data_IF_731288600169
#
_entry.id   IF_731288600169
#
_cell.length_a   1.000
_cell.length_b   1.000
_cell.length_c   1.000
_cell.angle_alpha   90.00
_cell.angle_beta   90.00
_cell.angle_gamma   90.00
#
_symmetry.space_group_name_H-M   'P 1'
#
loop_
_entity.id
_entity.type
_entity.pdbx_description
1 polymer ?
#
# COMPACT_ATOMS: atom_id res chain seq x y z
N UNK A 1 -0.35 17.06 -1.23
CA UNK A 1 -2.08 16.76 -2.02
C UNK A 1 -2.69 17.23 -2.74
N UNK A 2 -3.29 18.05 -2.62
CA UNK A 2 -3.82 18.49 -3.92
C UNK A 2 -3.27 18.72 -5.56
N UNK A 3 -2.12 18.45 -5.53
CA UNK A 3 -1.61 18.24 -7.09
C UNK A 3 -1.61 16.75 -7.41
N UNK A 4 -1.59 15.72 -6.18
CA UNK A 4 -1.69 14.71 -6.89
C UNK A 4 -3.29 14.17 -6.73
N UNK A 5 -3.84 14.69 -6.21
CA UNK A 5 -5.36 14.57 -5.97
C UNK A 5 -6.02 14.80 -8.28
N UNK A 6 -5.27 16.12 -8.09
CA UNK A 6 -5.48 16.79 -9.65
C UNK A 6 -5.33 15.94 -10.59
N UNK A 7 -4.15 14.91 -10.58
CA UNK A 7 -3.77 13.79 -11.45
C UNK A 7 -4.80 12.63 -11.50
N UNK A 8 -5.21 11.77 -10.09
CA UNK A 8 -6.27 10.76 -10.17
C UNK A 8 -7.15 11.44 -10.84
N UNK A 9 -7.90 13.25 -10.73
CA UNK A 9 -9.09 13.71 -11.35
C UNK A 9 -9.03 13.54 -12.73
N UNK A 10 -7.61 13.87 -13.21
CA UNK A 10 -7.64 13.87 -14.89
C UNK A 10 -7.65 12.30 -15.83
N UNK A 11 -6.86 11.49 -14.91
CA UNK A 11 -6.72 10.05 -15.04
C UNK A 11 -7.97 9.52 -15.21
N UNK A 12 -9.13 9.86 -14.63
CA UNK A 12 -10.62 8.84 -14.75
C UNK A 12 -11.23 9.59 -14.66
N UNK A 13 -11.44 10.95 -16.13
CA UNK A 13 -12.59 11.52 -16.22
C UNK A 13 -13.19 11.92 -14.82
N UNK A 14 -12.73 12.75 -14.11
CA UNK A 14 -13.94 12.97 -12.69
C UNK A 14 -13.92 14.09 -13.08
N UNK A 15 -15.01 14.85 -12.56
CA UNK A 15 -15.51 16.36 -12.49
C UNK A 15 -14.52 16.59 -10.66
N UNK A 16 -13.91 17.81 -10.97
CA UNK A 16 -13.02 18.32 -9.55
C UNK A 16 -14.00 18.99 -8.26
N UNK A 17 -15.20 19.66 -9.31
CA UNK A 17 -16.36 20.08 -8.19
C UNK A 17 -16.87 19.33 -7.43
N UNK A 18 -17.07 18.28 -8.40
CA UNK A 18 -17.98 16.64 -7.36
C UNK A 18 -17.16 15.86 -6.53
N UNK A 19 -16.14 15.30 -6.94
CA UNK A 19 -14.82 14.80 -6.05
C UNK A 19 -13.76 15.19 -6.37
N UNK A 20 -12.79 15.30 -4.84
CA UNK A 20 -13.16 15.25 -4.03
C UNK A 20 -14.13 16.23 -3.00
N UNK A 21 -14.57 17.01 -3.72
CA UNK A 21 -15.49 18.08 -2.82
C UNK A 21 -14.45 18.58 -1.73
N UNK A 22 -14.57 20.18 -1.60
CA UNK A 22 -13.80 20.97 -1.23
C UNK A 22 -13.25 20.65 0.72
N UNK A 23 -14.10 20.11 1.26
CA UNK A 23 -14.48 19.60 2.47
C UNK A 23 -13.40 18.68 2.79
N UNK A 24 -13.97 17.76 1.78
CA UNK A 24 -12.92 16.50 2.46
C UNK A 24 -11.69 16.25 1.08
N UNK A 25 -11.53 17.50 0.17
CA UNK A 25 -10.09 17.53 -0.25
C UNK A 25 -9.14 18.65 1.34
N UNK A 26 -9.83 19.44 1.79
CA UNK A 26 -9.41 20.32 2.44
C UNK A 26 -8.83 19.16 3.94
N UNK A 27 -9.63 18.23 4.21
CA UNK A 27 -9.47 17.29 5.77
C UNK A 27 -8.36 16.77 4.87
N UNK A 28 -8.15 16.02 4.00
CA UNK A 28 -7.14 15.46 3.62
C UNK A 28 -5.53 16.07 2.98
N UNK A 29 -5.80 17.38 2.83
CA UNK A 29 -4.86 18.34 3.17
C UNK A 29 -4.49 18.65 4.20
N UNK A 30 -5.06 18.77 5.53
CA UNK A 30 -4.89 18.53 6.84
C UNK A 30 -4.03 17.22 7.46
N UNK A 31 -4.95 16.23 7.12
CA UNK A 31 -4.51 14.64 7.57
C UNK A 31 -3.13 14.45 7.03
N UNK A 32 -2.75 14.92 5.92
CA UNK A 32 -1.11 14.70 5.30
C UNK A 32 -0.31 15.86 5.72
N UNK A 33 -0.96 17.36 6.43
CA UNK A 33 -0.20 17.84 7.24
C UNK A 33 1.59 18.55 6.92
N UNK A 34 1.61 18.51 5.39
CA UNK A 34 3.09 18.44 5.08
C UNK A 34 3.54 17.66 4.90
N UNK A 35 3.36 16.02 5.52
CA UNK A 35 4.09 14.87 5.81
C UNK A 35 4.04 14.12 4.02
N UNK A 36 4.92 14.28 3.35
CA UNK A 36 5.12 14.22 1.52
C UNK A 36 4.77 12.39 1.34
N UNK A 37 4.91 11.79 2.86
CA UNK A 37 5.13 10.38 1.89
C UNK A 37 3.60 10.04 2.87
N UNK A 38 3.05 10.69 3.42
CA UNK A 38 1.45 10.64 3.56
C UNK A 38 0.66 10.60 2.06
N UNK A 39 1.28 11.99 1.87
CA UNK A 39 -0.05 12.56 0.54
C UNK A 39 0.65 11.45 -0.63
N UNK A 40 2.19 11.16 -0.90
CA UNK A 40 2.14 9.92 -2.23
C UNK A 40 1.55 8.73 -1.63
N UNK A 41 1.77 8.10 -0.37
CA UNK A 41 1.24 6.50 -0.23
C UNK A 41 -0.33 6.79 -0.42
N UNK A 42 -1.36 7.57 0.13
CA UNK A 42 -2.64 7.95 -0.26
C UNK A 42 -3.25 7.82 -1.59
N UNK A 43 -2.47 9.01 -2.34
CA UNK A 43 -2.57 9.39 -3.70
C UNK A 43 -2.39 7.77 -4.79
N UNK A 44 -1.28 6.97 -4.04
CA UNK A 44 -0.99 5.81 -5.43
C UNK A 44 -2.06 4.40 -4.64
N UNK A 45 -2.45 4.79 -3.17
CA UNK A 45 -3.28 3.61 -2.84
C UNK A 45 -4.85 3.92 -3.71
N UNK A 46 -5.07 5.42 -3.96
CA UNK A 46 -6.38 5.18 -4.56
C UNK A 46 -6.08 5.20 -6.02
N UNK A 47 -5.12 5.36 -6.61
CA UNK A 47 -4.74 4.38 -8.41
C UNK A 47 -4.63 2.89 -8.54
N UNK A 48 -3.92 2.59 -7.09
CA UNK A 48 -3.94 0.89 -6.94
C UNK A 48 -5.87 0.41 -6.80
N UNK A 49 -6.42 1.46 -5.88
CA UNK A 49 -8.06 0.70 -5.70
C UNK A 49 -8.57 1.12 -7.00
N UNK A 50 -8.57 1.98 -7.74
CA UNK A 50 -9.47 2.49 -8.91
C UNK A 50 -9.18 1.08 -9.97
N UNK A 51 -7.54 0.95 -10.38
CA UNK A 51 -7.57 0.16 -10.97
C UNK A 51 -7.76 -1.69 -10.69
N UNK A 52 -8.11 -1.92 -9.33
CA UNK A 52 -8.50 -3.28 -9.04
C UNK A 52 -10.00 -3.22 -8.95
N UNK A 53 -10.50 -1.87 -8.39
CA UNK A 53 -12.13 -2.03 -8.09
C UNK A 53 -12.98 -0.65 -9.12
N UNK A 54 -12.47 -0.16 -9.86
CA UNK A 54 -13.35 0.95 -10.39
C UNK A 54 -13.44 1.93 -9.80
N UNK A 55 -13.39 3.26 -10.02
CA UNK A 55 -13.92 4.50 -9.83
C UNK A 55 -14.84 4.46 -8.80
N UNK A 56 -16.05 3.58 -8.64
CA UNK A 56 -16.60 3.63 -7.37
C UNK A 56 -16.22 3.64 -6.05
N UNK A 57 -14.96 3.01 -5.67
CA UNK A 57 -14.79 2.85 -4.52
C UNK A 57 -14.26 4.13 -3.89
N UNK A 58 -13.93 5.38 -4.83
CA UNK A 58 -13.13 6.29 -4.22
C UNK A 58 -13.98 7.64 -3.57
N UNK A 59 -15.36 6.69 -3.33
CA UNK A 59 -16.33 7.68 -2.00
C UNK A 59 -15.74 7.24 -0.57
N UNK A 60 -15.62 5.57 -0.35
CA UNK A 60 -15.42 5.05 0.25
C UNK A 60 -13.99 5.28 0.74
N UNK A 61 -12.92 5.19 0.06
CA UNK A 61 -11.70 5.76 0.26
C UNK A 61 -11.18 7.08 0.91
N UNK A 62 -11.87 8.18 -0.34
CA UNK A 62 -12.18 9.66 0.39
C UNK A 62 -12.40 9.72 2.03
N UNK A 63 -13.81 9.04 1.97
CA UNK A 63 -13.83 9.11 3.72
C UNK A 63 -13.36 8.39 4.53
N UNK A 64 -12.60 7.08 4.36
CA UNK A 64 -11.93 6.48 4.90
C UNK A 64 -10.36 7.39 5.61
N UNK A 65 -9.97 7.98 4.55
CA UNK A 65 -8.58 9.26 5.06
C UNK A 65 -9.07 10.38 5.11
N UNK A 66 -10.25 10.76 5.40
CA UNK A 66 -10.32 12.06 5.82
C UNK A 66 -10.77 12.61 7.16
N UNK A 67 -10.77 11.30 8.24
CA UNK A 67 -11.32 11.24 9.03
C UNK A 67 -10.33 12.32 9.93
N UNK A 68 -10.67 12.56 11.25
CA UNK A 68 -9.82 13.15 12.24
C UNK A 68 -8.86 12.09 12.51
N UNK A 69 -7.26 12.64 13.06
CA UNK A 69 -6.72 11.51 13.38
C UNK A 69 -6.02 10.65 12.86
N UNK A 70 -6.15 10.64 11.28
CA UNK A 70 -5.41 9.90 10.00
C UNK A 70 -3.89 10.82 9.95
N UNK A 71 -3.66 11.51 10.27
CA UNK A 71 -2.31 12.49 10.19
C UNK A 71 -1.16 11.62 10.92
N UNK A 72 -1.92 10.90 11.80
CA UNK A 72 -0.16 9.88 12.29
C UNK A 72 0.09 8.94 11.09
N UNK A 73 1.62 8.51 11.07
CA UNK A 73 1.80 7.80 10.34
C UNK A 73 1.55 6.29 9.76
N UNK A 74 1.74 5.95 11.33
CA UNK A 74 1.24 4.51 11.38
C UNK A 74 -0.41 4.30 11.50
N UNK A 75 -1.10 4.82 11.91
CA UNK A 75 -2.57 5.13 11.40
C UNK A 75 -2.56 4.81 10.03
N UNK A 76 -1.90 5.69 9.07
CA UNK A 76 -1.81 5.78 7.80
C UNK A 76 -1.57 4.00 6.93
N UNK A 77 -0.48 3.37 7.78
CA UNK A 77 0.06 2.41 7.15
C UNK A 77 -1.34 1.01 7.58
N UNK A 78 -1.82 1.36 8.61
CA UNK A 78 -2.46 0.18 9.46
C UNK A 78 -3.59 0.36 8.65
N UNK A 79 -4.25 1.45 8.04
CA UNK A 79 -5.24 1.96 7.11
C UNK A 79 -5.14 1.10 6.00
N UNK A 80 -4.32 1.70 5.22
CA UNK A 80 -3.85 0.54 3.74
C UNK A 80 -3.65 -0.83 4.19
N UNK A 81 -3.16 -1.18 5.12
CA UNK A 81 -2.85 -2.80 5.22
C UNK A 81 -4.30 -3.45 5.47
N UNK A 82 -5.12 -2.45 6.02
CA UNK A 82 -6.26 -2.91 6.63
C UNK A 82 -7.44 -2.92 5.05
N UNK A 83 -7.29 -1.83 4.19
CA UNK A 83 -7.94 -2.00 2.87
C UNK A 83 -7.57 -2.91 2.41
N UNK A 84 -6.49 -3.17 1.85
CA UNK A 84 -5.83 -4.05 1.08
C UNK A 84 -6.00 -5.40 1.72
N UNK A 85 -6.19 -5.85 2.67
CA UNK A 85 -6.72 -7.04 3.38
C UNK A 85 -7.90 -7.34 3.96
N UNK A 86 -9.22 -6.21 3.45
CA UNK A 86 -10.23 -5.86 4.15
C UNK A 86 -11.39 -7.48 3.92
N UNK A 87 -10.92 -7.91 2.52
CA UNK A 87 -11.64 -9.41 2.17
C UNK A 87 -11.15 -10.33 2.52
N UNK A 88 -10.24 -10.52 3.40
CA UNK A 88 -9.34 -11.76 3.59
C UNK A 88 -9.33 -12.25 4.72
N UNK A 89 -9.65 -13.32 5.55
CA UNK A 89 -9.42 -14.09 6.42
C UNK A 89 -8.52 -15.28 6.53
N UNK A 90 -8.29 -15.50 5.46
CA UNK A 90 -7.23 -16.85 5.17
C UNK A 90 -5.61 -16.72 5.38
N UNK A 91 -5.10 -17.23 6.41
CA UNK A 91 -3.79 -17.18 7.08
C UNK A 91 -2.65 -17.91 6.20
N UNK A 92 -3.10 -18.11 5.28
CA UNK A 92 -1.93 -17.94 4.15
C UNK A 92 -1.54 -16.41 3.86
N UNK A 93 -2.75 -15.69 3.35
CA UNK A 93 -2.32 -14.59 3.22
C UNK A 93 -1.55 -13.71 4.21
N UNK A 94 -1.83 -13.85 5.20
CA UNK A 94 -1.09 -12.84 6.32
C UNK A 94 0.72 -14.17 6.52
N UNK A 95 0.42 -15.05 6.86
CA UNK A 95 1.98 -15.60 6.42
C UNK A 95 2.46 -14.93 5.53
N UNK A 96 2.36 -15.60 4.11
CA UNK A 96 2.78 -14.75 3.12
C UNK A 96 3.40 -13.45 2.71
N UNK A 97 2.47 -12.60 3.41
CA UNK A 97 3.38 -11.13 3.79
C UNK A 97 4.14 -10.82 4.92
N UNK A 98 3.92 -11.59 5.84
CA UNK A 98 5.07 -11.84 7.01
C UNK A 98 6.38 -12.03 6.03
N UNK A 99 6.60 -13.34 5.50
CA UNK A 99 7.57 -13.89 4.69
C UNK A 99 8.05 -12.94 4.12
N UNK A 100 7.14 -12.62 2.93
CA UNK A 100 8.29 -11.47 1.51
C UNK A 100 8.09 -10.18 2.60
N UNK A 101 7.24 -9.65 3.10
CA UNK A 101 8.21 -8.23 4.13
C UNK A 101 9.05 -9.04 5.16
N UNK A 102 9.00 -9.51 5.49
CA UNK A 102 9.96 -10.11 6.21
C UNK A 102 11.67 -10.24 5.86
N UNK A 103 11.55 -10.71 4.66
CA UNK A 103 12.59 -11.16 3.92
C UNK A 103 13.18 -9.74 3.37
N UNK A 104 12.27 -8.90 3.09
CA UNK A 104 12.70 -7.28 2.43
C UNK A 104 13.39 -6.66 3.40
N UNK A 105 12.97 -7.02 5.28
CA UNK A 105 13.27 -6.19 6.16
C UNK A 105 14.69 -6.69 6.42
N UNK A 106 15.00 -7.91 6.65
CA UNK A 106 16.57 -8.62 7.01
C UNK A 106 17.72 -8.69 6.09
N UNK A 107 17.31 -8.50 4.47
CA UNK A 107 18.11 -8.48 3.16
C UNK A 107 19.19 -7.16 3.86
N UNK A 108 20.59 -7.65 3.65
CA UNK A 108 21.55 -7.03 4.10
C UNK A 108 21.81 -6.19 2.31
N UNK A 109 21.89 -6.62 1.45
CA UNK A 109 22.12 -6.40 -0.24
C UNK A 109 20.39 -6.71 -0.48
N UNK A 110 19.91 -5.67 -1.00
CA UNK A 110 18.88 -5.68 -1.59
C UNK A 110 18.23 -6.59 -2.73
N UNK A 111 17.48 -7.13 -3.10
CA UNK A 111 17.21 -8.35 -4.19
C UNK A 111 16.45 -7.87 -5.00
N UNK A 112 16.06 -8.03 -6.47
CA UNK A 112 15.24 -8.12 -7.33
C UNK A 112 14.16 -8.85 -6.59
N UNK A 113 12.82 -8.51 -6.86
CA UNK A 113 11.77 -9.22 -6.91
C UNK A 113 11.36 -11.03 -7.26
N UNK A 114 12.33 -11.01 -8.83
CA UNK A 114 12.48 -12.29 -9.16
C UNK A 114 13.81 -13.45 -8.41
N UNK A 115 14.57 -12.57 -7.60
CA UNK A 115 15.10 -13.28 -7.34
C UNK A 115 14.43 -13.52 -5.69
N UNK A 116 13.87 -12.89 -5.10
CA UNK A 116 12.78 -13.03 -3.69
C UNK A 116 12.27 -13.92 -3.57
N UNK A 117 11.20 -14.32 -4.94
CA UNK A 117 10.23 -15.37 -5.39
C UNK A 117 10.92 -16.53 -5.04
N UNK A 118 12.36 -16.35 -6.25
CA UNK A 118 13.50 -18.16 -6.10
C UNK A 118 13.47 -18.14 -4.59
N UNK A 119 14.03 -17.15 -3.92
CA UNK A 119 14.69 -17.45 -2.48
C UNK A 119 13.38 -17.91 -1.67
N UNK A 120 12.27 -17.51 -1.73
CA UNK A 120 11.43 -18.06 -0.77
C UNK A 120 10.57 -19.20 -1.64
N UNK A 121 10.43 -19.18 -2.94
CA UNK A 121 9.47 -20.22 -3.12
C UNK A 121 8.14 -20.62 -2.53
N UNK A 122 7.12 -19.65 -2.16
CA UNK A 122 5.99 -19.49 -1.39
C UNK A 122 4.97 -21.15 -1.87
N UNK A 123 4.50 -21.70 -1.17
CA UNK A 123 3.40 -22.43 -2.02
C UNK A 123 2.53 -22.44 -0.72
N UNK A 124 1.12 -23.10 -1.22
CA UNK A 124 0.56 -23.21 0.32
C UNK A 124 0.54 -24.28 0.65
N UNK A 125 1.17 -25.42 -0.10
CA UNK A 125 1.66 -27.16 -0.67
C UNK A 125 2.41 -27.29 -1.52
N UNK A 126 2.46 -28.71 -1.65
CA UNK A 126 3.28 -28.95 -2.65
C UNK A 126 2.75 -29.31 -3.68
N UNK A 127 1.46 -29.19 -4.11
CA UNK A 127 0.83 -29.14 -5.71
C UNK A 127 0.74 -27.99 -5.68
N UNK A 128 0.39 -26.58 -4.86
CA UNK A 128 0.14 -25.37 -5.24
C UNK A 128 1.09 -24.52 -6.25
N UNK A 129 0.76 -24.06 -6.88
CA UNK A 129 1.67 -23.33 -7.69
C UNK A 129 2.10 -21.85 -6.75
N UNK A 130 3.41 -21.14 -7.02
CA UNK A 130 3.96 -20.33 -6.17
C UNK A 130 3.29 -19.02 -5.73
N UNK A 131 3.22 -18.35 -5.03
CA UNK A 131 2.77 -17.42 -4.89
C UNK A 131 3.86 -15.97 -6.18
N UNK A 132 2.13 -15.71 -6.27
CA UNK A 132 2.79 -14.31 -7.52
C UNK A 132 3.22 -13.20 -6.47
N UNK A 133 4.75 -13.47 -5.98
CA UNK A 133 5.78 -12.11 -5.51
C UNK A 133 5.35 -10.62 -6.06
N UNK A 134 5.44 -11.04 -7.86
CA UNK A 134 5.26 -9.70 -8.49
C UNK A 134 3.93 -8.95 -7.79
N UNK A 135 2.94 -9.42 -7.89
CA UNK A 135 1.50 -9.14 -7.88
C UNK A 135 1.05 -8.71 -6.84
N UNK A 136 1.85 -9.34 -5.62
CA UNK A 136 2.06 -8.75 -3.86
C UNK A 136 2.54 -7.52 -3.88
N UNK A 137 3.98 -6.86 -4.34
CA UNK A 137 4.28 -5.92 -4.64
C UNK A 137 3.78 -4.93 -5.48
N UNK A 138 2.77 -5.35 -6.55
CA UNK A 138 1.92 -4.39 -7.42
C UNK A 138 1.35 -3.75 -6.45
N UNK A 139 0.29 -4.72 -5.62
CA UNK A 139 -0.81 -4.25 -4.52
C UNK A 139 -0.53 -3.37 -3.23
N UNK A 140 0.94 -4.26 -2.96
CA UNK A 140 1.36 -3.12 -1.66
C UNK A 140 2.69 -2.11 -1.95
N UNK A 141 2.65 -1.39 -3.43
CA UNK A 141 3.56 -0.67 -3.90
C UNK A 141 3.63 0.13 -2.93
N UNK A 142 2.62 1.11 -2.58
CA UNK A 142 2.24 2.56 -1.72
C UNK A 142 3.33 2.40 -0.62
N UNK A 143 3.56 1.16 -0.20
CA UNK A 143 4.50 0.75 1.55
C UNK A 143 5.98 0.54 1.05
N UNK A 144 5.95 -0.75 -0.08
CA UNK A 144 7.40 -1.38 -0.12
C UNK A 144 7.72 -1.25 -1.28
N UNK A 145 7.29 -0.42 -2.28
CA UNK A 145 8.18 0.15 -3.72
C UNK A 145 8.39 1.55 -3.61
N UNK A 146 9.23 2.37 -3.12
CA UNK A 146 9.40 3.23 -3.58
C UNK A 146 10.34 3.96 -5.39
N UNK A 147 8.75 4.27 -6.08
CA UNK A 147 9.37 4.83 -7.13
C UNK A 147 8.06 4.72 -8.25
N UNK A 148 8.70 5.35 -9.72
CA UNK A 148 7.33 5.23 -10.37
C UNK A 148 7.50 4.50 -11.48
N UNK A 149 7.56 3.36 -11.85
CA UNK A 149 7.87 2.67 -12.72
C UNK A 149 7.44 1.10 -12.43
N UNK A 150 6.90 0.79 -13.12
CA UNK A 150 5.92 -0.35 -13.40
C UNK A 150 6.87 -1.54 -12.38
N UNK A 151 6.05 -1.96 -11.71
CA UNK A 151 6.13 -3.16 -10.84
C UNK A 151 6.74 -4.81 -11.71
N UNK A 152 7.80 -4.84 -11.60
CA UNK A 152 8.37 -6.19 -12.64
C UNK A 152 9.22 -7.04 -11.29
N UNK A 153 9.78 -8.38 -12.20
CA UNK A 153 10.88 -9.18 -11.27
C UNK A 153 12.44 -8.49 -11.84
N UNK A 154 12.19 -7.23 -12.16
CA UNK A 154 13.45 -6.56 -12.05
C UNK A 154 13.71 -5.29 -10.77
N UNK A 155 12.44 -4.88 -10.45
CA UNK A 155 11.96 -4.03 -9.54
C UNK A 155 13.20 -4.90 -8.29
N UNK A 156 13.74 -3.71 -7.66
CA UNK A 156 14.12 -3.87 -6.36
C UNK A 156 13.14 -2.82 -5.31
N UNK A 157 12.24 -3.65 -4.40
CA UNK A 157 11.37 -3.54 -3.29
C UNK A 157 12.54 -2.85 -2.20
N UNK A 158 11.80 -1.93 -2.00
CA UNK A 158 12.58 -0.80 -0.59
C UNK A 158 11.19 -0.44 0.17
N UNK A 159 11.68 -0.91 1.47
CA UNK A 159 10.83 -0.15 2.89
C UNK A 159 11.32 0.85 2.93
N UNK A 160 10.39 1.76 3.16
CA UNK A 160 10.27 3.24 3.86
C UNK A 160 11.12 3.13 5.20
N UNK A 161 11.54 4.02 5.73
CA UNK A 161 12.31 3.53 7.36
C UNK A 161 10.88 3.73 8.01
N UNK A 162 10.30 4.23 8.09
CA UNK A 162 8.95 4.22 9.34
C UNK A 162 7.92 3.25 8.62
N UNK A 163 7.69 2.56 7.88
CA UNK A 163 6.98 1.68 7.56
C UNK A 163 7.58 0.62 7.95
N UNK A 164 9.27 0.28 8.23
CA UNK A 164 9.67 -0.58 8.56
C UNK A 164 9.60 -0.54 9.94
N UNK A 165 10.15 1.15 10.68
CA UNK A 165 9.83 1.25 11.66
C UNK A 165 8.32 0.42 12.96
N UNK A 166 7.49 1.07 11.99
CA UNK A 166 5.67 0.30 12.01
C UNK A 166 5.54 -1.05 12.44
N UNK A 167 6.11 -1.61 11.21
CA UNK A 167 6.09 -3.64 11.08
C UNK A 167 6.57 -4.38 11.55
N UNK A 168 8.13 -3.92 12.20
CA UNK A 168 8.65 -4.28 13.43
C UNK A 168 8.14 -3.98 14.32
N UNK A 169 7.43 -2.93 14.85
CA UNK A 169 6.71 -2.77 16.11
C UNK A 169 5.70 -3.43 16.88
N UNK A 170 5.05 -3.18 18.33
CA UNK A 170 4.15 -3.86 18.67
C UNK A 170 3.13 -2.45 18.29
N UNK A 171 3.28 -1.43 17.09
CA UNK A 171 1.98 -0.94 17.27
C UNK A 171 1.30 -1.61 15.48
N UNK A 172 2.36 -2.77 15.32
CA UNK A 172 1.19 -3.76 13.81
C UNK A 172 0.69 -4.70 14.26
N UNK A 173 -0.06 -5.20 14.00
CA UNK A 173 -1.34 -6.10 14.54
C UNK A 173 -0.21 -7.76 13.96
N UNK A 174 -0.50 -8.65 15.00
CA UNK A 174 0.21 -10.03 14.52
C UNK A 174 -0.14 -10.07 13.52
N UNK A 175 -1.39 -10.34 12.75
CA UNK A 175 -0.96 -10.87 11.69
C UNK A 175 -0.22 -10.37 10.53
N UNK A 176 0.43 -8.98 10.79
CA UNK A 176 1.51 -8.21 9.68
C UNK A 176 2.83 -8.09 10.23
N UNK A 177 2.63 -8.49 11.80
CA UNK A 177 4.21 -7.81 12.20
C UNK A 177 5.29 -8.81 11.75
N UNK A 178 6.47 -8.59 11.55
CA UNK A 178 7.69 -9.21 11.24
C UNK A 178 8.84 -9.38 12.28
#
# INVERSE_FOLDING_TARGET
MRQQLTRIVAENDLDWLQWPGEARMAALCYQASGLFIWAVTVAKFFQDQIHDFGTECLNDLIDAFSVEGMGDIKTLYWTVIQLAYRKTKDPWRFETFRRIVGCVAVLKEPLPISAISKLLDLRRDASSSPVDVVNFFRQTRTVLVAGADAVNGKTVPRLHKSFFEFITSEHADSNFRV
#
